data_IF_740040031856
#
_entry.id   IF_740040031856
#
_cell.length_a   1.000
_cell.length_b   1.000
_cell.length_c   1.000
_cell.angle_alpha   90.00
_cell.angle_beta   90.00
_cell.angle_gamma   90.00
#
_symmetry.space_group_name_H-M   'P 1'
#
loop_
_entity.id
_entity.type
_entity.pdbx_description
1 polymer ?
#
# COMPACT_ATOMS: atom_id res chain seq x y z
N UNK A 1 38.36 47.16 -1.81
CA UNK A 1 37.65 46.84 -0.56
C UNK A 1 36.74 45.60 -1.07
N UNK A 2 36.72 44.65 -0.45
CA UNK A 2 35.69 43.58 -0.92
C UNK A 2 34.30 43.74 0.34
N UNK A 3 32.98 44.06 -0.36
CA UNK A 3 31.80 44.17 0.23
C UNK A 3 31.49 42.10 0.56
N UNK A 4 31.95 42.52 1.45
CA UNK A 4 31.65 40.74 2.13
C UNK A 4 29.67 41.24 2.74
N UNK A 5 28.69 40.97 1.71
CA UNK A 5 27.41 40.71 1.73
C UNK A 5 27.30 39.65 3.13
N UNK A 6 26.89 39.85 4.30
CA UNK A 6 26.54 38.85 5.16
C UNK A 6 25.41 38.45 4.58
N UNK A 7 24.99 37.78 4.27
CA UNK A 7 23.81 36.54 4.41
C UNK A 7 23.03 36.16 5.83
N UNK A 8 22.64 36.98 6.31
CA UNK A 8 21.48 36.90 7.12
C UNK A 8 20.84 36.06 6.42
N UNK A 9 20.73 34.68 6.44
CA UNK A 9 19.27 34.07 6.25
C UNK A 9 18.65 34.31 7.62
N UNK A 10 17.33 34.99 7.19
CA UNK A 10 15.87 35.37 8.68
C UNK A 10 15.49 33.79 8.84
N UNK A 11 15.05 33.64 9.77
CA UNK A 11 14.44 32.98 10.08
C UNK A 11 12.85 32.63 9.62
N UNK A 12 12.78 33.17 8.59
CA UNK A 12 11.50 33.21 7.51
C UNK A 12 11.77 32.38 6.66
N UNK A 13 13.01 31.66 6.67
CA UNK A 13 12.72 30.85 5.44
C UNK A 13 12.60 28.86 6.15
N UNK A 14 12.74 28.60 7.40
CA UNK A 14 12.64 27.36 7.73
C UNK A 14 10.79 27.11 7.76
N UNK A 15 10.08 27.88 8.37
CA UNK A 15 9.11 27.88 8.78
C UNK A 15 7.94 27.45 7.65
N UNK A 16 8.60 28.12 6.22
CA UNK A 16 7.99 28.19 4.88
C UNK A 16 8.09 26.43 3.96
N UNK A 17 9.73 26.62 3.93
CA UNK A 17 10.19 25.74 3.87
C UNK A 17 9.71 24.40 4.93
N UNK A 18 9.34 24.70 5.43
CA UNK A 18 8.41 23.25 6.52
C UNK A 18 6.67 22.97 6.04
N UNK A 19 6.15 23.85 5.55
CA UNK A 19 5.19 23.94 5.10
C UNK A 19 5.17 23.90 3.51
N UNK A 20 6.19 23.94 2.69
CA UNK A 20 6.00 23.39 1.46
C UNK A 20 6.42 22.24 1.49
N UNK A 21 7.28 21.95 2.13
CA UNK A 21 7.54 20.21 2.34
C UNK A 21 6.46 19.60 2.97
N UNK A 22 5.85 19.67 3.94
CA UNK A 22 3.95 19.23 4.68
C UNK A 22 3.21 19.24 3.53
N UNK A 23 3.20 20.39 2.43
CA UNK A 23 1.82 19.75 1.40
C UNK A 23 2.22 19.36 0.42
N UNK A 24 3.52 18.75 0.42
CA UNK A 24 4.11 17.54 -0.81
C UNK A 24 4.24 16.50 -0.05
N UNK A 25 4.81 16.62 1.45
CA UNK A 25 4.07 15.08 2.31
C UNK A 25 2.64 15.23 2.06
N UNK A 26 1.93 15.68 2.35
CA UNK A 26 0.78 15.08 2.65
C UNK A 26 -0.18 14.71 1.02
N UNK A 27 0.04 15.48 0.17
CA UNK A 27 0.00 15.09 -1.28
C UNK A 27 0.22 13.73 -1.31
N UNK A 28 1.89 12.90 -1.26
CA UNK A 28 2.07 11.81 -1.57
C UNK A 28 1.61 10.78 -0.52
N UNK A 29 1.34 10.56 0.88
CA UNK A 29 0.76 10.12 1.67
C UNK A 29 -0.48 10.29 1.34
N UNK A 30 -1.21 11.03 1.08
CA UNK A 30 -3.08 10.88 0.80
C UNK A 30 -2.95 9.94 -0.76
N UNK A 31 -2.11 10.51 -1.60
CA UNK A 31 -2.11 9.46 -2.73
C UNK A 31 -1.98 7.86 -2.28
N UNK A 32 -1.09 7.63 -1.91
CA UNK A 32 -0.63 6.06 -1.49
C UNK A 32 -2.18 5.61 -0.33
N UNK A 33 -2.31 6.42 0.65
CA UNK A 33 -3.47 6.26 1.47
C UNK A 33 -4.66 5.83 0.39
N UNK A 34 -5.49 6.40 -0.35
CA UNK A 34 -6.23 6.07 -1.53
C UNK A 34 -6.12 4.98 -2.01
N UNK A 35 -4.81 4.75 -2.70
CA UNK A 35 -4.54 3.54 -3.49
C UNK A 35 -4.84 2.10 -2.41
N UNK A 36 -4.15 2.39 -1.39
CA UNK A 36 -4.82 1.67 -0.28
C UNK A 36 -5.76 0.70 -0.05
N UNK A 37 -6.60 2.01 0.54
CA UNK A 37 -8.29 2.32 0.56
C UNK A 37 -8.97 2.07 -0.89
N UNK A 38 -8.67 1.91 -2.50
CA UNK A 38 -9.39 1.05 -3.53
C UNK A 38 -9.03 -0.22 -3.60
N UNK A 39 -7.81 -0.50 -3.33
CA UNK A 39 -7.35 -1.79 -3.14
C UNK A 39 -8.45 -2.69 -2.19
N UNK A 40 -8.58 -2.22 -1.33
CA UNK A 40 -9.08 -2.92 0.28
C UNK A 40 -10.77 -3.07 -0.52
N UNK A 41 -11.13 -1.52 -0.71
CA UNK A 41 -12.53 -1.98 -1.42
C UNK A 41 -12.55 -2.58 -2.51
N UNK A 42 -11.85 -3.15 -3.57
CA UNK A 42 -11.84 -4.12 -4.40
C UNK A 42 -11.87 -5.37 -3.82
N UNK A 43 -10.60 -6.16 -3.00
CA UNK A 43 -10.72 -7.25 -1.99
C UNK A 43 -11.45 -7.39 -1.75
N UNK A 44 -12.30 -6.86 -0.82
CA UNK A 44 -13.58 -6.58 -0.37
C UNK A 44 -15.14 -7.09 -0.50
N UNK A 45 -14.75 -6.84 -2.19
CA UNK A 45 -16.34 -7.11 -3.08
C UNK A 45 -15.31 -8.45 -3.98
N UNK A 46 -14.37 -9.05 -3.79
CA UNK A 46 -14.13 -10.30 -4.48
C UNK A 46 -14.47 -11.51 -3.66
N UNK A 47 -15.80 -12.36 -4.08
CA UNK A 47 -15.94 -13.54 -3.42
C UNK A 47 -15.11 -14.57 -3.39
N UNK A 48 -14.90 -14.86 -4.36
CA UNK A 48 -13.67 -15.85 -4.64
C UNK A 48 -12.54 -15.50 -4.06
N UNK A 49 -12.23 -14.67 -3.55
CA UNK A 49 -10.65 -14.01 -2.91
C UNK A 49 -9.75 -13.57 -4.20
N UNK A 50 -8.58 -14.08 -3.78
CA UNK A 50 -7.01 -13.63 -4.58
C UNK A 50 -6.29 -15.18 -4.53
N UNK A 51 -5.41 -15.34 -5.74
CA UNK A 51 -4.31 -15.77 -5.94
C UNK A 51 -3.21 -15.42 -5.42
N UNK A 52 -2.25 -16.30 -4.81
CA UNK A 52 -1.02 -15.77 -4.49
C UNK A 52 -0.02 -14.96 -5.04
N UNK A 53 -0.27 -14.92 -6.58
CA UNK A 53 0.06 -14.01 -7.65
C UNK A 53 -0.23 -12.39 -7.50
N UNK A 54 -1.85 -12.67 -7.73
CA UNK A 54 -2.74 -10.81 -7.84
C UNK A 54 -2.18 -10.58 -6.32
N UNK A 55 -2.49 -11.32 -5.21
CA UNK A 55 -1.48 -10.77 -3.96
C UNK A 55 0.03 -10.17 -3.89
N UNK A 56 1.05 -10.90 -4.85
CA UNK A 56 2.53 -10.09 -4.91
C UNK A 56 2.22 -9.22 -5.75
N UNK A 57 1.36 -9.02 -6.91
CA UNK A 57 1.37 -7.90 -8.03
C UNK A 57 0.39 -6.37 -6.82
N UNK A 58 -0.27 -6.83 -6.22
CA UNK A 58 -0.85 -5.92 -5.05
C UNK A 58 0.43 -5.19 -4.03
N UNK A 59 0.78 -6.29 -3.89
CA UNK A 59 2.22 -5.46 -2.67
C UNK A 59 3.26 -4.96 -3.45
N UNK A 60 3.68 -5.64 -4.56
CA UNK A 60 4.89 -4.79 -5.28
C UNK A 60 4.72 -3.40 -5.71
N UNK A 61 3.01 -3.22 -6.40
CA UNK A 61 2.88 -2.00 -6.81
C UNK A 61 2.85 -0.92 -5.25
N UNK A 62 2.29 -1.48 -4.04
CA UNK A 62 2.15 -0.74 -3.09
C UNK A 62 3.83 -0.60 -2.35
N UNK A 63 4.75 -1.62 -2.56
CA UNK A 63 6.27 -0.63 -2.01
C UNK A 63 6.80 -0.28 -3.24
N UNK A 64 6.29 0.24 -4.63
CA UNK A 64 6.82 0.92 -5.55
C UNK A 64 6.28 2.53 -5.12
N UNK A 65 5.27 2.83 -5.06
CA UNK A 65 4.28 3.85 -4.39
C UNK A 65 4.88 4.25 -2.84
N UNK A 66 4.89 3.61 -2.05
CA UNK A 66 5.83 3.90 -0.58
C UNK A 66 7.18 4.66 -0.65
N UNK A 67 7.96 3.72 -2.05
CA UNK A 67 9.17 4.24 -1.95
C UNK A 67 9.40 5.84 -2.86
N UNK A 68 8.56 5.75 -3.69
CA UNK A 68 8.27 7.27 -4.09
C UNK A 68 7.70 8.03 -3.27
N UNK A 69 6.97 8.13 -2.64
CA UNK A 69 6.58 8.82 -1.40
C UNK A 69 7.86 9.44 -0.36
N UNK A 70 8.87 8.45 -0.05
CA UNK A 70 9.89 7.88 1.15
C UNK A 70 10.95 8.92 0.09
N UNK A 71 10.55 8.96 -1.12
CA UNK A 71 12.09 9.54 -2.11
C UNK A 71 12.03 10.93 -1.85
N UNK A 72 10.23 11.39 -2.04
CA UNK A 72 9.87 12.90 -2.28
C UNK A 72 9.36 13.51 -1.02
N UNK A 73 9.32 12.45 0.54
CA UNK A 73 8.93 13.36 1.41
C UNK A 73 9.97 13.23 2.48
N UNK A 74 10.86 12.50 2.54
CA UNK A 74 12.03 11.65 3.03
C UNK A 74 13.97 11.61 2.92
N UNK A 75 13.59 11.70 1.98
CA UNK A 75 15.06 10.71 0.98
C UNK A 75 16.14 11.98 1.08
N UNK A 76 15.63 13.11 1.63
CA UNK A 76 16.54 14.33 0.87
C UNK A 76 16.38 15.30 2.10
N UNK A 77 15.54 14.95 3.56
CA UNK A 77 15.18 15.50 4.80
C UNK A 77 16.57 15.20 5.43
N UNK A 78 17.12 15.71 6.05
CA UNK A 78 17.89 15.40 7.36
C UNK A 78 17.00 14.90 8.63
N UNK A 79 17.42 13.73 9.27
CA UNK A 79 16.32 12.91 9.78
C UNK A 79 15.99 13.40 10.92
N UNK A 80 16.32 14.83 11.64
CA UNK A 80 15.48 15.39 12.17
C UNK A 80 14.59 16.31 12.18
N UNK A 81 14.31 16.67 10.86
CA UNK A 81 13.01 16.59 10.00
C UNK A 81 12.09 15.81 9.70
N UNK A 82 12.23 14.90 9.98
CA UNK A 82 11.63 13.68 9.30
C UNK A 82 10.42 13.40 10.03
N UNK A 83 8.84 13.61 9.72
CA UNK A 83 8.00 13.29 10.84
C UNK A 83 7.55 12.36 11.06
N UNK A 84 7.78 11.44 12.02
CA UNK A 84 7.77 10.33 12.64
C UNK A 84 6.59 9.91 12.64
N UNK A 85 5.27 10.63 12.82
CA UNK A 85 4.11 10.32 12.67
C UNK A 85 3.08 9.97 11.45
N UNK A 86 4.12 10.48 10.52
CA UNK A 86 3.99 10.00 9.19
C UNK A 86 4.07 8.77 8.39
N UNK A 87 5.63 8.42 9.27
CA UNK A 87 6.00 7.46 9.34
C UNK A 87 5.68 5.83 9.56
N UNK A 88 4.66 6.11 10.55
CA UNK A 88 3.48 5.60 11.47
C UNK A 88 2.11 5.30 10.64
N UNK A 89 2.03 6.33 9.55
CA UNK A 89 0.62 6.16 8.91
C UNK A 89 1.45 5.37 7.96
N UNK A 90 2.54 5.36 7.07
CA UNK A 90 2.84 4.38 6.37
C UNK A 90 2.31 2.73 7.08
N UNK A 91 2.84 2.67 7.93
CA UNK A 91 3.04 1.50 8.10
C UNK A 91 1.83 0.92 8.95
N UNK A 92 0.92 1.80 9.55
CA UNK A 92 -0.36 1.38 9.35
C UNK A 92 -1.21 0.89 7.89
N UNK A 93 -0.94 1.50 6.87
CA UNK A 93 -1.28 1.48 5.33
C UNK A 93 -0.96 -0.05 5.13
N UNK A 94 0.18 -0.45 5.19
CA UNK A 94 0.84 -1.41 4.68
C UNK A 94 0.24 -3.14 5.61
N UNK A 95 0.20 -2.24 7.14
CA UNK A 95 -0.81 -3.46 8.02
C UNK A 95 -2.08 -3.58 7.39
N UNK A 96 -2.94 -2.69 7.25
CA UNK A 96 -4.02 -2.67 6.68
C UNK A 96 -4.20 -3.55 5.09
N UNK A 97 -3.61 -3.52 4.61
CA UNK A 97 -3.48 -3.99 3.14
C UNK A 97 -3.00 -5.28 3.51
N UNK A 98 -2.17 -5.46 4.19
CA UNK A 98 -1.74 -6.99 4.55
C UNK A 98 -2.98 -8.33 4.85
N UNK A 99 -3.67 -7.41 5.95
CA UNK A 99 -4.77 -8.26 6.42
C UNK A 99 -6.13 -8.23 4.96
N UNK A 100 -6.21 -7.54 4.75
CA UNK A 100 -7.24 -7.61 3.61
C UNK A 100 -6.54 -8.31 2.51
N UNK A 101 -5.57 -8.54 2.28
CA UNK A 101 -4.99 -9.70 1.08
C UNK A 101 -4.64 -10.88 2.05
N UNK A 102 -4.54 -11.43 3.51
CA UNK A 102 -4.53 -12.29 3.76
C UNK A 102 -5.89 -12.80 4.41
N UNK A 103 -6.65 -12.25 4.41
CA UNK A 103 -8.41 -12.77 4.56
C UNK A 103 -8.82 -13.11 2.85
N UNK A 104 -8.54 -12.16 1.63
CA UNK A 104 -8.72 -12.58 0.83
C UNK A 104 -8.45 -13.66 0.16
N UNK A 105 -7.10 -14.46 0.39
CA UNK A 105 -6.09 -15.53 0.35
C UNK A 105 -7.13 -16.50 0.49
N UNK A 106 -7.36 -16.07 1.67
CA UNK A 106 -8.44 -17.39 2.58
C UNK A 106 -9.85 -17.77 1.59
N UNK A 107 -10.52 -16.52 1.40
CA UNK A 107 -11.31 -17.28 0.67
C UNK A 107 -11.23 -17.93 -0.49
N UNK A 108 -10.07 -17.41 -1.39
CA UNK A 108 -9.48 -18.46 -2.99
C UNK A 108 -8.95 -19.39 -2.27
N UNK A 109 -8.65 -20.14 -1.20
CA UNK A 109 -8.33 -21.25 -1.03
C UNK A 109 -9.41 -22.37 -0.58
N UNK A 110 -10.61 -21.65 0.39
CA UNK A 110 -11.86 -22.11 0.53
C UNK A 110 -12.22 -22.53 -0.92
N UNK A 111 -12.71 -21.32 -1.75
CA UNK A 111 -13.61 -21.53 -3.05
C UNK A 111 -12.93 -22.17 -4.38
N UNK A 112 -11.57 -22.64 -3.86
CA UNK A 112 -11.17 -23.08 -4.84
C UNK A 112 -11.51 -24.88 -4.33
N UNK A 113 -11.17 -25.12 -3.03
CA UNK A 113 -11.46 -26.29 -2.14
C UNK A 113 -12.74 -27.28 -2.94
N UNK A 114 -14.11 -26.14 -2.73
CA UNK A 114 -15.36 -26.30 -2.89
C UNK A 114 -15.56 -26.64 -4.25
N UNK A 115 -15.10 -26.05 -5.43
CA UNK A 115 -14.81 -26.19 -6.75
C UNK A 115 -14.46 -27.67 -6.97
N UNK A 116 -13.17 -28.42 -6.42
CA UNK A 116 -12.84 -29.52 -6.52
C UNK A 116 -13.53 -30.46 -5.98
N UNK A 117 -14.17 -30.38 -4.75
CA UNK A 117 -15.30 -30.90 -4.29
C UNK A 117 -15.91 -31.23 -4.96
N UNK A 118 -17.16 -30.25 -5.52
CA UNK A 118 -18.14 -30.16 -6.86
C UNK A 118 -17.49 -31.11 -8.12
N UNK A 119 -16.29 -30.64 -8.90
CA UNK A 119 -15.90 -31.87 -9.63
C UNK A 119 -15.93 -33.05 -9.27
N UNK A 120 -15.66 -33.57 -8.37
CA UNK A 120 -15.05 -34.89 -7.74
C UNK A 120 -16.45 -35.13 -7.58
N UNK A 121 -17.50 -34.92 -6.85
CA UNK A 121 -18.99 -35.38 -7.50
C UNK A 121 -20.00 -35.82 -8.37
N UNK A 122 -19.50 -34.82 -9.35
CA UNK A 122 -19.62 -35.00 -10.50
C UNK A 122 -19.21 -36.23 -11.30
N UNK A 123 -17.60 -36.28 -11.13
CA UNK A 123 -16.97 -37.46 -11.52
C UNK A 123 -17.26 -39.06 -11.08
N UNK A 124 -17.83 -39.25 -9.94
CA UNK A 124 -18.20 -40.13 -9.07
C UNK A 124 -19.62 -40.40 -9.43
N UNK A 125 -20.60 -39.82 -10.06
CA UNK A 125 -21.90 -40.21 -10.06
C UNK A 125 -21.86 -40.32 -11.62
N UNK A 126 -20.97 -39.36 -12.58
CA UNK A 126 -20.81 -39.87 -13.94
C UNK A 126 -20.33 -41.78 -13.95
N UNK A 127 -19.56 -42.14 -12.98
CA UNK A 127 -18.98 -43.27 -13.05
C UNK A 127 -19.95 -44.35 -12.64
N UNK A 128 -20.85 -43.98 -11.67
CA UNK A 128 -21.58 -44.85 -11.37
C UNK A 128 -22.73 -45.15 -12.13
N UNK A 129 -23.36 -44.33 -12.76
CA UNK A 129 -24.35 -44.30 -13.90
C UNK A 129 -23.81 -45.35 -15.15
N UNK A 130 -22.25 -45.51 -15.44
CA UNK A 130 -22.17 -45.76 -16.22
C UNK A 130 -21.86 -47.56 -16.44
N UNK A 131 -21.86 -48.43 -14.79
CA UNK A 131 -21.73 -49.26 -14.54
C UNK A 131 -23.14 -50.12 -14.09
#
# INVERSE_FOLDING_TARGET
>A
MRNNTHLTFENESIDELQNISNDGCEYGINYLERFVKNKIKKLRKMKDGISDEIANEIMTEFYKRRLRVYLHNYGLLPRFMVNYGELHKLDNLESELREEIKLAKERYKKENRRINIEKLSVNINFNLFKL
#
